data_IF_997413122865
#
_entry.id   IF_997413122865
#
_cell.length_a   1.000
_cell.length_b   1.000
_cell.length_c   1.000
_cell.angle_alpha   90.00
_cell.angle_beta   90.00
_cell.angle_gamma   90.00
#
_symmetry.space_group_name_H-M   'P 1'
#
loop_
_entity.id
_entity.type
_entity.pdbx_description
1 polymer ?
2 polymer ?
#
# COMPACT_ATOMS: atom_id res chain seq x y z
N UNK A 4 5.82 24.08 7.12
CA UNK A 4 5.97 24.96 5.98
C UNK A 4 4.66 25.07 5.20
N UNK A 5 3.76 24.13 5.42
CA UNK A 5 2.50 24.06 4.72
C UNK A 5 1.35 24.52 5.62
N UNK A 6 0.29 25.03 4.99
CA UNK A 6 -0.91 25.40 5.70
C UNK A 6 -1.50 24.18 6.41
N UNK A 7 -2.17 24.38 7.54
CA UNK A 7 -2.72 23.22 8.28
C UNK A 7 -3.65 22.37 7.41
N UNK A 8 -3.53 21.05 7.59
CA UNK A 8 -4.43 20.10 6.97
C UNK A 8 -5.79 20.10 7.66
N UNK A 9 -6.82 19.75 6.91
CA UNK A 9 -8.17 19.67 7.45
C UNK A 9 -8.31 18.31 8.15
N UNK A 10 -8.16 18.31 9.46
CA UNK A 10 -8.15 17.07 10.23
C UNK A 10 -9.39 16.20 10.00
N UNK A 11 -10.61 16.72 10.05
CA UNK A 11 -11.77 15.84 9.94
C UNK A 11 -12.21 15.54 8.51
N UNK A 12 -11.97 16.46 7.58
CA UNK A 12 -12.52 16.28 6.24
C UNK A 12 -11.45 15.80 5.27
N UNK A 13 -11.82 14.96 4.30
CA UNK A 13 -10.82 14.50 3.32
C UNK A 13 -10.45 15.59 2.34
N UNK A 14 -9.20 15.58 1.89
CA UNK A 14 -8.74 16.70 1.08
C UNK A 14 -7.72 16.23 0.05
N UNK A 15 -7.52 17.06 -0.97
CA UNK A 15 -6.48 16.86 -1.97
C UNK A 15 -5.55 18.06 -1.94
N UNK A 16 -4.25 17.78 -1.90
CA UNK A 16 -3.22 18.81 -1.76
C UNK A 16 -2.15 18.61 -2.81
N UNK A 17 -1.78 19.67 -3.51
CA UNK A 17 -0.68 19.65 -4.45
C UNK A 17 0.53 20.28 -3.78
N UNK A 18 1.64 19.55 -3.74
CA UNK A 18 2.81 19.96 -2.97
C UNK A 18 4.03 20.09 -3.86
N UNK A 19 4.78 21.16 -3.69
CA UNK A 19 5.98 21.43 -4.46
C UNK A 19 7.20 21.02 -3.65
N UNK A 20 7.95 20.04 -4.16
CA UNK A 20 9.16 19.58 -3.50
C UNK A 20 10.25 19.43 -4.55
N UNK A 21 11.41 20.02 -4.28
CA UNK A 21 12.49 20.05 -5.25
C UNK A 21 12.00 20.60 -6.57
N UNK A 22 12.38 19.95 -7.67
CA UNK A 22 11.88 20.39 -8.99
C UNK A 22 10.54 19.79 -9.39
N UNK A 23 9.86 19.09 -8.49
CA UNK A 23 8.67 18.33 -8.83
C UNK A 23 7.46 18.81 -8.03
N UNK A 24 6.28 18.47 -8.53
CA UNK A 24 5.02 18.64 -7.83
C UNK A 24 4.39 17.26 -7.64
N UNK A 25 3.91 17.00 -6.42
CA UNK A 25 3.28 15.74 -6.07
C UNK A 25 1.83 15.98 -5.71
N UNK A 26 0.97 15.03 -6.07
CA UNK A 26 -0.45 15.08 -5.72
C UNK A 26 -0.69 14.14 -4.55
N UNK A 27 -1.16 14.68 -3.44
CA UNK A 27 -1.46 13.91 -2.25
C UNK A 27 -2.96 13.99 -1.97
N UNK A 28 -3.49 12.90 -1.43
CA UNK A 28 -4.88 12.85 -0.99
C UNK A 28 -4.91 12.32 0.43
N UNK A 29 -5.60 13.02 1.32
CA UNK A 29 -5.69 12.64 2.71
C UNK A 29 -7.13 12.19 2.97
N UNK A 30 -7.26 10.99 3.52
CA UNK A 30 -8.54 10.40 3.90
C UNK A 30 -8.44 9.95 5.36
N UNK A 31 -9.52 10.10 6.11
CA UNK A 31 -9.56 9.75 7.52
C UNK A 31 -10.61 8.69 7.74
N UNK A 32 -10.31 7.74 8.62
CA UNK A 32 -11.22 6.65 8.91
C UNK A 32 -11.43 5.74 7.71
N UNK A 42 -5.67 20.00 20.09
CA UNK A 42 -4.46 20.66 19.60
C UNK A 42 -4.09 20.17 18.21
N UNK A 43 -4.60 20.87 17.19
CA UNK A 43 -4.43 20.47 15.81
C UNK A 43 -3.06 20.83 15.23
N UNK A 44 -2.28 21.67 15.90
CA UNK A 44 -0.95 21.99 15.40
C UNK A 44 -0.05 20.76 15.38
N UNK A 45 -0.08 19.98 16.46
CA UNK A 45 0.69 18.73 16.50
C UNK A 45 0.24 17.79 15.39
N UNK A 46 -1.08 17.73 15.14
CA UNK A 46 -1.60 16.85 14.10
C UNK A 46 -1.08 17.28 12.74
N UNK A 47 -1.14 18.58 12.46
CA UNK A 47 -0.62 19.08 11.19
C UNK A 47 0.86 18.77 11.05
N UNK A 48 1.63 18.93 12.13
CA UNK A 48 3.06 18.69 12.04
C UNK A 48 3.36 17.22 11.75
N UNK A 49 2.66 16.30 12.42
CA UNK A 49 2.92 14.90 12.17
C UNK A 49 2.41 14.46 10.80
N UNK A 50 1.36 15.10 10.28
CA UNK A 50 0.93 14.80 8.92
C UNK A 50 1.96 15.29 7.90
N UNK A 51 2.54 16.47 8.12
CA UNK A 51 3.63 16.92 7.26
C UNK A 51 4.80 15.95 7.34
N UNK A 52 5.11 15.45 8.55
CA UNK A 52 6.17 14.46 8.70
C UNK A 52 5.85 13.20 7.91
N UNK A 53 4.58 12.78 7.93
CA UNK A 53 4.18 11.60 7.16
C UNK A 53 4.39 11.84 5.67
N UNK A 54 4.03 13.03 5.20
CA UNK A 54 4.25 13.35 3.78
C UNK A 54 5.73 13.28 3.46
N UNK A 55 6.57 13.82 4.34
CA UNK A 55 8.01 13.79 4.09
C UNK A 55 8.55 12.37 4.11
N UNK A 56 7.99 11.50 4.95
CA UNK A 56 8.40 10.10 4.96
C UNK A 56 8.03 9.43 3.64
N UNK A 57 6.79 9.66 3.18
CA UNK A 57 6.38 9.11 1.90
C UNK A 57 7.32 9.58 0.79
N UNK A 58 7.68 10.86 0.81
CA UNK A 58 8.61 11.37 -0.18
C UNK A 58 9.99 10.73 -0.04
N UNK A 59 10.37 10.35 1.17
CA UNK A 59 11.64 9.69 1.36
C UNK A 59 11.63 8.21 1.08
N UNK A 60 10.46 7.63 0.83
CA UNK A 60 10.35 6.20 0.52
C UNK A 60 9.42 6.01 -0.66
N UNK A 61 9.63 6.81 -1.72
CA UNK A 61 8.73 6.79 -2.86
C UNK A 61 8.58 5.40 -3.47
N UNK A 62 9.62 4.59 -3.41
CA UNK A 62 9.64 3.29 -4.08
C UNK A 62 9.39 2.12 -3.14
N UNK A 63 9.28 2.37 -1.83
CA UNK A 63 9.12 1.30 -0.84
C UNK A 63 8.07 1.68 0.18
N UNK A 64 6.90 2.10 -0.29
CA UNK A 64 5.82 2.51 0.60
C UNK A 64 5.49 1.41 1.59
N UNK A 65 5.36 1.80 2.87
CA UNK A 65 4.97 0.89 3.94
C UNK A 65 4.22 1.68 5.00
N UNK A 66 3.33 1.04 5.75
CA UNK A 66 2.62 1.76 6.80
C UNK A 66 3.54 2.10 7.97
N UNK A 67 3.20 3.18 8.66
CA UNK A 67 4.00 3.65 9.78
C UNK A 67 3.09 4.32 10.79
N UNK A 68 3.58 4.42 12.02
CA UNK A 68 2.83 4.95 13.15
C UNK A 68 3.42 6.28 13.57
N UNK A 69 2.56 7.29 13.69
CA UNK A 69 2.95 8.55 14.31
C UNK A 69 2.56 8.51 15.79
N UNK A 70 2.72 9.63 16.49
CA UNK A 70 2.37 9.66 17.91
C UNK A 70 0.88 9.39 18.12
N UNK A 71 0.04 9.83 17.18
CA UNK A 71 -1.41 9.73 17.36
C UNK A 71 -2.12 8.93 16.27
N UNK A 72 -1.46 8.63 15.15
CA UNK A 72 -2.12 7.96 14.04
C UNK A 72 -1.27 6.80 13.53
N UNK A 73 -1.94 5.90 12.83
CA UNK A 73 -1.30 4.97 11.90
C UNK A 73 -1.59 5.49 10.49
N UNK A 74 -0.54 5.62 9.68
CA UNK A 74 -0.66 6.12 8.32
C UNK A 74 -0.41 4.97 7.37
N UNK A 75 -1.38 4.69 6.51
CA UNK A 75 -1.25 3.68 5.47
C UNK A 75 -1.10 4.41 4.14
N UNK A 76 0.12 4.56 3.63
CA UNK A 76 0.29 5.22 2.32
C UNK A 76 0.07 4.26 1.17
N UNK A 77 -0.51 4.79 0.10
CA UNK A 77 -0.76 4.03 -1.11
C UNK A 77 -0.41 4.90 -2.31
N UNK A 78 0.06 4.25 -3.37
CA UNK A 78 0.38 4.91 -4.63
C UNK A 78 -0.58 4.43 -5.70
N UNK A 79 -1.00 5.35 -6.56
CA UNK A 79 -1.85 5.00 -7.69
C UNK A 79 -1.43 5.84 -8.89
N UNK A 80 -1.78 5.36 -10.08
CA UNK A 80 -1.42 6.07 -11.29
C UNK A 80 -2.17 7.40 -11.36
N UNK A 81 -1.43 8.48 -11.61
CA UNK A 81 -2.03 9.80 -11.77
C UNK A 81 -2.55 9.92 -13.19
N UNK A 82 -3.85 9.66 -13.36
CA UNK A 82 -4.44 9.66 -14.69
C UNK A 82 -4.58 11.08 -15.21
N UNK A 83 -4.47 11.22 -16.54
CA UNK A 83 -4.66 12.50 -17.21
C UNK A 83 -3.64 13.54 -16.75
N UNK A 84 -2.47 13.09 -16.29
CA UNK A 84 -1.41 14.00 -15.90
C UNK A 84 -0.49 14.36 -17.06
N UNK A 85 -0.46 13.54 -18.11
CA UNK A 85 0.35 13.87 -19.28
C UNK A 85 -0.18 15.11 -19.99
N UNK A 86 -1.42 15.50 -19.72
CA UNK A 86 -2.02 16.70 -20.32
C UNK A 86 -1.89 17.92 -19.44
N UNK A 87 -0.99 17.90 -18.46
CA UNK A 87 -0.81 19.00 -17.54
C UNK A 87 0.63 19.50 -17.58
N UNK A 88 0.77 20.81 -17.37
CA UNK A 88 2.08 21.46 -17.31
C UNK A 88 2.09 22.38 -16.11
N UNK A 89 3.11 22.24 -15.26
CA UNK A 89 3.24 23.01 -14.03
C UNK A 89 4.45 23.95 -14.11
N UNK A 90 4.25 25.20 -13.70
CA UNK A 90 5.34 26.16 -13.70
C UNK A 90 5.35 26.95 -12.39
N UNK A 91 6.57 27.28 -11.94
CA UNK A 91 6.83 28.20 -10.85
C UNK A 91 7.66 29.35 -11.43
N UNK A 92 7.00 30.47 -11.71
CA UNK A 92 7.66 31.51 -12.47
C UNK A 92 8.00 31.00 -13.85
N UNK A 93 9.28 31.10 -14.22
CA UNK A 93 9.76 30.55 -15.48
C UNK A 93 10.24 29.12 -15.35
N UNK A 94 10.26 28.57 -14.13
CA UNK A 94 10.77 27.23 -13.89
C UNK A 94 9.68 26.22 -14.21
N UNK A 95 10.04 25.16 -14.94
CA UNK A 95 9.12 24.08 -15.24
C UNK A 95 9.21 23.03 -14.13
N UNK A 96 8.09 22.78 -13.45
CA UNK A 96 8.01 21.74 -12.43
C UNK A 96 7.48 20.46 -13.05
N UNK A 97 8.10 19.34 -12.74
CA UNK A 97 7.75 18.04 -13.31
C UNK A 97 6.78 17.34 -12.36
N UNK A 98 5.55 17.05 -12.76
CA UNK A 98 4.63 16.34 -11.86
C UNK A 98 5.02 14.88 -11.71
N UNK A 99 5.14 14.44 -10.47
CA UNK A 99 5.41 13.04 -10.21
C UNK A 99 4.22 12.21 -10.67
N UNK A 100 4.43 11.21 -11.52
CA UNK A 100 3.30 10.61 -12.24
C UNK A 100 2.39 9.73 -11.39
N UNK A 101 2.53 9.74 -10.07
CA UNK A 101 1.67 8.94 -9.21
C UNK A 101 1.09 9.78 -8.09
N UNK A 102 -0.15 9.48 -7.75
CA UNK A 102 -0.86 10.13 -6.66
C UNK A 102 -0.69 9.29 -5.40
N UNK A 103 -0.44 9.97 -4.28
CA UNK A 103 -0.27 9.30 -2.99
C UNK A 103 -1.49 9.54 -2.13
N UNK A 104 -2.11 8.47 -1.69
CA UNK A 104 -3.27 8.53 -0.80
C UNK A 104 -2.87 8.00 0.57
N UNK A 105 -3.02 8.83 1.58
CA UNK A 105 -2.66 8.49 2.95
C UNK A 105 -3.95 8.19 3.71
N UNK A 106 -4.16 6.92 4.05
CA UNK A 106 -5.28 6.54 4.90
C UNK A 106 -4.83 6.69 6.35
N UNK A 107 -5.40 7.65 7.05
CA UNK A 107 -5.04 7.95 8.43
C UNK A 107 -6.06 7.31 9.35
N UNK A 108 -5.59 6.49 10.29
CA UNK A 108 -6.46 5.83 11.26
C UNK A 108 -5.97 6.15 12.66
N UNK A 109 -6.91 6.17 13.60
CA UNK A 109 -6.57 6.40 15.00
C UNK A 109 -5.71 5.26 15.52
N UNK A 110 -4.56 5.61 16.10
CA UNK A 110 -3.63 4.60 16.59
C UNK A 110 -4.27 3.71 17.66
N UNK A 111 -5.25 4.24 18.39
CA UNK A 111 -5.98 3.44 19.36
C UNK A 111 -7.41 3.94 19.51
N UNK B 10 3.16 -4.83 15.64
CA UNK B 10 2.92 -3.40 15.55
C UNK B 10 3.37 -2.82 14.23
N UNK B 11 3.39 -1.49 14.15
CA UNK B 11 3.82 -0.78 12.97
C UNK B 11 5.11 -0.03 13.25
N UNK B 12 5.86 0.25 12.18
CA UNK B 12 7.12 0.97 12.33
C UNK B 12 6.85 2.40 12.74
N UNK B 13 7.67 2.92 13.64
CA UNK B 13 7.51 4.29 14.09
C UNK B 13 7.94 5.26 12.99
N UNK B 14 7.20 6.36 12.87
CA UNK B 14 7.56 7.39 11.89
C UNK B 14 8.98 7.87 12.15
N UNK B 15 9.42 7.90 13.40
CA UNK B 15 10.75 8.39 13.74
C UNK B 15 11.86 7.47 13.25
N UNK B 16 11.53 6.25 12.83
CA UNK B 16 12.52 5.32 12.30
C UNK B 16 12.61 5.36 10.77
N UNK B 17 11.83 6.22 10.12
CA UNK B 17 11.77 6.26 8.67
C UNK B 17 12.75 7.27 8.10
N UNK B 18 13.20 7.03 6.86
CA UNK B 18 13.90 8.05 6.12
C UNK B 18 12.93 9.19 5.79
N UNK B 19 13.42 10.43 5.83
CA UNK B 19 12.56 11.60 5.69
C UNK B 19 13.17 12.58 4.71
N UNK B 20 12.33 13.06 3.79
CA UNK B 20 12.72 14.20 2.95
C UNK B 20 12.70 15.48 3.78
N UNK B 21 13.85 16.12 3.90
CA UNK B 21 14.01 17.29 4.77
C UNK B 21 14.07 18.60 3.99
N UNK B 22 13.92 18.56 2.68
CA UNK B 22 14.05 19.74 1.87
C UNK B 22 12.83 20.66 1.97
N UNK B 23 12.86 21.71 1.16
CA UNK B 23 11.78 22.68 1.15
C UNK B 23 10.52 22.05 0.59
N UNK B 24 9.37 22.40 1.17
CA UNK B 24 8.09 21.84 0.78
C UNK B 24 7.05 22.96 0.83
N UNK B 25 6.40 23.21 -0.30
CA UNK B 25 5.46 24.32 -0.43
C UNK B 25 4.15 23.84 -1.03
N UNK B 26 3.08 24.52 -0.66
CA UNK B 26 1.79 24.28 -1.31
C UNK B 26 1.80 24.88 -2.71
N UNK B 27 1.42 24.07 -3.70
CA UNK B 27 1.33 24.51 -5.09
C UNK B 27 -0.06 25.08 -5.33
N UNK B 28 -0.16 26.40 -5.39
CA UNK B 28 -1.44 27.10 -5.58
C UNK B 28 -1.30 27.99 -6.80
N UNK B 29 -1.82 27.57 -7.95
CA UNK B 29 -1.74 28.41 -9.15
C UNK B 29 -2.37 29.77 -8.92
N UNK B 30 -1.79 30.79 -9.54
CA UNK B 30 -2.23 32.16 -9.34
C UNK B 30 -1.59 32.86 -8.16
N UNK B 31 -0.71 32.19 -7.41
CA UNK B 31 -0.04 32.79 -6.28
C UNK B 31 1.43 32.41 -6.32
N UNK B 32 2.28 33.31 -5.82
CA UNK B 32 3.71 33.07 -5.71
C UNK B 32 4.35 32.73 -7.05
N UNK B 33 3.72 33.12 -8.15
CA UNK B 33 4.26 32.83 -9.47
C UNK B 33 3.91 31.46 -10.03
N UNK B 34 3.03 30.71 -9.37
CA UNK B 34 2.68 29.37 -9.82
C UNK B 34 1.71 29.45 -11.01
N UNK B 35 1.85 28.50 -11.93
CA UNK B 35 0.98 28.44 -13.10
C UNK B 35 0.77 26.99 -13.49
N UNK B 36 -0.40 26.71 -14.08
CA UNK B 36 -0.72 25.37 -14.56
C UNK B 36 -1.55 25.49 -15.84
N UNK B 37 -1.35 24.53 -16.74
CA UNK B 37 -2.02 24.54 -18.04
C UNK B 37 -2.62 23.17 -18.32
N UNK B 38 -3.42 23.12 -19.38
CA UNK B 38 -4.07 21.89 -19.80
C UNK B 38 -4.25 21.91 -21.31
N UNK B 39 -4.17 20.73 -21.93
CA UNK B 39 -4.37 20.64 -23.37
C UNK B 39 -5.80 21.03 -23.71
N UNK B 40 -5.98 21.51 -24.94
CA UNK B 40 -7.30 21.84 -25.44
C UNK B 40 -7.33 21.59 -26.94
N UNK B 41 -8.53 21.37 -27.47
CA UNK B 41 -8.71 21.09 -28.89
C UNK B 41 -8.55 22.36 -29.72
N UNK C 4 -9.13 -26.40 3.01
CA UNK C 4 -8.06 -27.00 2.23
C UNK C 4 -6.70 -26.44 2.64
N UNK C 5 -6.71 -25.29 3.30
CA UNK C 5 -5.49 -24.63 3.73
C UNK C 5 -5.27 -24.82 5.22
N UNK C 6 -4.01 -24.77 5.63
CA UNK C 6 -3.69 -24.85 7.05
C UNK C 6 -4.36 -23.68 7.78
N UNK C 7 -4.76 -23.87 9.03
CA UNK C 7 -5.41 -22.78 9.76
C UNK C 7 -4.49 -21.57 9.81
N UNK C 8 -5.08 -20.38 9.66
CA UNK C 8 -4.31 -19.17 9.82
C UNK C 8 -4.04 -18.92 11.30
N UNK C 9 -2.89 -18.30 11.58
CA UNK C 9 -2.50 -17.98 12.95
C UNK C 9 -3.13 -16.65 13.33
N UNK C 10 -4.26 -16.71 14.03
CA UNK C 10 -4.97 -15.48 14.38
C UNK C 10 -4.08 -14.49 15.13
N UNK C 11 -3.36 -14.87 16.18
CA UNK C 11 -2.59 -13.88 16.93
C UNK C 11 -1.18 -13.66 16.40
N UNK C 12 -0.60 -14.64 15.69
CA UNK C 12 0.82 -14.61 15.37
C UNK C 12 1.03 -14.26 13.91
N UNK C 13 1.93 -13.33 13.59
CA UNK C 13 2.21 -13.03 12.19
C UNK C 13 2.89 -14.20 11.50
N UNK C 14 2.63 -14.35 10.19
CA UNK C 14 3.08 -15.55 9.51
C UNK C 14 3.44 -15.26 8.06
N UNK C 15 4.18 -16.19 7.46
CA UNK C 15 4.51 -16.16 6.04
C UNK C 15 3.97 -17.43 5.39
N UNK C 16 3.27 -17.26 4.27
CA UNK C 16 2.61 -18.37 3.59
C UNK C 16 2.95 -18.35 2.11
N UNK C 17 3.32 -19.50 1.56
CA UNK C 17 3.48 -19.65 0.12
C UNK C 17 2.26 -20.36 -0.44
N UNK C 18 1.62 -19.75 -1.44
CA UNK C 18 0.35 -20.22 -1.95
C UNK C 18 0.48 -20.58 -3.42
N UNK C 19 -0.06 -21.72 -3.80
CA UNK C 19 -0.04 -22.17 -5.19
C UNK C 19 -1.41 -21.91 -5.78
N UNK C 20 -1.46 -21.05 -6.79
CA UNK C 20 -2.71 -20.74 -7.47
C UNK C 20 -2.44 -20.71 -8.96
N UNK C 21 -3.25 -21.43 -9.72
CA UNK C 21 -3.02 -21.55 -11.14
C UNK C 21 -1.61 -22.03 -11.37
N UNK C 22 -0.89 -21.40 -12.31
CA UNK C 22 0.50 -21.78 -12.56
C UNK C 22 1.53 -21.09 -11.67
N UNK C 23 1.09 -20.40 -10.62
CA UNK C 23 2.02 -19.55 -9.89
C UNK C 23 2.10 -19.95 -8.43
N UNK C 24 3.20 -19.52 -7.82
CA UNK C 24 3.36 -19.51 -6.38
C UNK C 24 3.52 -18.06 -5.95
N UNK C 25 2.78 -17.69 -4.90
CA UNK C 25 2.80 -16.34 -4.35
C UNK C 25 3.33 -16.38 -2.93
N UNK C 26 4.11 -15.37 -2.55
CA UNK C 26 4.60 -15.21 -1.19
C UNK C 26 3.75 -14.16 -0.49
N UNK C 27 3.07 -14.58 0.57
CA UNK C 27 2.21 -13.71 1.36
C UNK C 27 2.76 -13.59 2.77
N UNK C 28 2.57 -12.44 3.36
CA UNK C 28 2.92 -12.20 4.76
C UNK C 28 1.69 -11.59 5.43
N UNK C 29 1.32 -12.15 6.57
CA UNK C 29 0.15 -11.71 7.34
C UNK C 29 0.64 -11.11 8.65
N UNK C 30 0.20 -9.89 8.94
CA UNK C 30 0.49 -9.16 10.16
C UNK C 30 -0.82 -8.76 10.82
N UNK C 31 -0.85 -8.81 12.14
CA UNK C 31 -2.05 -8.50 12.92
C UNK C 31 -1.76 -7.34 13.85
N UNK C 32 -2.76 -6.49 14.05
CA UNK C 32 -2.62 -5.34 14.93
C UNK C 32 -2.93 -5.64 16.38
N UNK C 41 -14.59 -14.96 17.93
CA UNK C 41 -14.58 -16.16 18.74
C UNK C 41 -14.80 -17.40 17.87
N UNK C 42 -15.73 -17.29 16.91
CA UNK C 42 -15.95 -18.33 15.92
C UNK C 42 -14.82 -18.22 14.90
N UNK C 43 -13.75 -18.98 15.12
CA UNK C 43 -12.55 -18.82 14.29
C UNK C 43 -12.68 -19.43 12.90
N UNK C 44 -13.70 -20.28 12.67
CA UNK C 44 -13.91 -20.79 11.32
C UNK C 44 -14.28 -19.66 10.37
N UNK C 45 -15.18 -18.78 10.81
CA UNK C 45 -15.54 -17.61 10.02
C UNK C 45 -14.32 -16.73 9.79
N UNK C 46 -13.48 -16.58 10.82
CA UNK C 46 -12.30 -15.73 10.70
C UNK C 46 -11.34 -16.28 9.67
N UNK C 47 -11.08 -17.58 9.72
CA UNK C 47 -10.22 -18.20 8.72
C UNK C 47 -10.82 -18.06 7.34
N UNK C 48 -12.13 -18.21 7.20
CA UNK C 48 -12.76 -18.11 5.89
C UNK C 48 -12.61 -16.70 5.33
N UNK C 49 -12.83 -15.69 6.16
CA UNK C 49 -12.72 -14.32 5.65
C UNK C 49 -11.26 -13.95 5.37
N UNK C 50 -10.30 -14.51 6.12
CA UNK C 50 -8.89 -14.28 5.78
C UNK C 50 -8.54 -14.96 4.46
N UNK C 51 -9.04 -16.17 4.22
CA UNK C 51 -8.87 -16.78 2.91
C UNK C 51 -9.49 -15.91 1.83
N UNK C 52 -10.68 -15.36 2.11
CA UNK C 52 -11.31 -14.45 1.15
C UNK C 52 -10.43 -13.23 0.89
N UNK C 53 -9.80 -12.70 1.93
CA UNK C 53 -8.91 -11.56 1.77
C UNK C 53 -7.73 -11.91 0.86
N UNK C 54 -7.15 -13.09 1.06
CA UNK C 54 -6.07 -13.54 0.18
C UNK C 54 -6.58 -13.67 -1.25
N UNK C 55 -7.78 -14.23 -1.42
CA UNK C 55 -8.33 -14.40 -2.76
C UNK C 55 -8.62 -13.07 -3.43
N UNK C 56 -9.01 -12.06 -2.64
CA UNK C 56 -9.22 -10.72 -3.18
C UNK C 56 -7.90 -10.12 -3.62
N UNK C 57 -6.87 -10.23 -2.79
CA UNK C 57 -5.56 -9.71 -3.17
C UNK C 57 -5.10 -10.38 -4.46
N UNK C 58 -5.31 -11.69 -4.57
CA UNK C 58 -4.93 -12.40 -5.78
C UNK C 58 -5.78 -11.95 -6.97
N UNK C 59 -7.01 -11.51 -6.73
CA UNK C 59 -7.87 -11.02 -7.78
C UNK C 59 -7.67 -9.56 -8.13
N UNK C 60 -6.83 -8.85 -7.39
CA UNK C 60 -6.56 -7.44 -7.62
C UNK C 60 -5.06 -7.18 -7.53
N UNK C 61 -4.28 -8.01 -8.20
CA UNK C 61 -2.83 -7.97 -8.03
C UNK C 61 -2.25 -6.59 -8.30
N UNK C 62 -2.84 -5.85 -9.24
CA UNK C 62 -2.25 -4.60 -9.71
C UNK C 62 -2.94 -3.36 -9.13
N UNK C 63 -4.00 -3.54 -8.36
CA UNK C 63 -4.77 -2.41 -7.84
C UNK C 63 -5.09 -2.63 -6.37
N UNK C 64 -4.05 -2.95 -5.59
CA UNK C 64 -4.22 -3.15 -4.15
C UNK C 64 -4.79 -1.89 -3.51
N UNK C 65 -5.81 -2.07 -2.68
CA UNK C 65 -6.43 -1.00 -1.91
C UNK C 65 -6.94 -1.62 -0.62
N UNK C 66 -7.09 -0.83 0.45
CA UNK C 66 -7.64 -1.39 1.68
C UNK C 66 -9.12 -1.70 1.54
N UNK C 67 -9.56 -2.72 2.28
CA UNK C 67 -10.95 -3.14 2.20
C UNK C 67 -11.40 -3.69 3.54
N UNK C 68 -12.71 -3.72 3.74
CA UNK C 68 -13.31 -4.13 5.00
C UNK C 68 -14.04 -5.46 4.83
N UNK C 69 -13.72 -6.40 5.70
CA UNK C 69 -14.48 -7.64 5.82
C UNK C 69 -15.52 -7.46 6.92
N UNK C 70 -16.23 -8.54 7.28
CA UNK C 70 -17.23 -8.44 8.33
C UNK C 70 -16.60 -8.04 9.65
N UNK C 71 -15.35 -8.46 9.90
CA UNK C 71 -14.69 -8.22 11.16
C UNK C 71 -13.38 -7.45 11.05
N UNK C 72 -12.81 -7.29 9.86
CA UNK C 72 -11.50 -6.69 9.72
C UNK C 72 -11.47 -5.63 8.63
N UNK C 73 -10.48 -4.76 8.75
CA UNK C 73 -9.97 -3.94 7.65
C UNK C 73 -8.65 -4.56 7.21
N UNK C 74 -8.51 -4.78 5.91
CA UNK C 74 -7.29 -5.35 5.36
C UNK C 74 -6.58 -4.28 4.55
N UNK C 75 -5.33 -3.99 4.91
CA UNK C 75 -4.48 -3.06 4.16
C UNK C 75 -3.45 -3.90 3.41
N UNK C 76 -3.66 -4.14 2.11
CA UNK C 76 -2.69 -4.92 1.34
C UNK C 76 -1.55 -4.06 0.80
N UNK C 77 -0.37 -4.65 0.77
CA UNK C 77 0.80 -4.00 0.23
C UNK C 77 1.54 -4.99 -0.65
N UNK C 78 2.14 -4.47 -1.71
CA UNK C 78 2.97 -5.24 -2.62
C UNK C 78 4.39 -4.70 -2.53
N UNK C 79 5.37 -5.59 -2.57
CA UNK C 79 6.77 -5.18 -2.60
C UNK C 79 7.54 -6.13 -3.51
N UNK C 80 8.69 -5.68 -3.99
CA UNK C 80 9.50 -6.50 -4.87
C UNK C 80 10.02 -7.72 -4.11
N UNK C 81 9.85 -8.90 -4.71
CA UNK C 81 10.40 -10.14 -4.15
C UNK C 81 11.86 -10.24 -4.57
N UNK C 82 12.76 -9.80 -3.69
CA UNK C 82 14.17 -9.75 -4.04
C UNK C 82 14.76 -11.15 -4.09
N UNK C 83 15.69 -11.36 -5.03
CA UNK C 83 16.34 -12.65 -5.22
C UNK C 83 15.32 -13.75 -5.53
N UNK C 84 14.20 -13.38 -6.15
CA UNK C 84 13.29 -14.39 -6.64
C UNK C 84 13.80 -15.02 -7.92
N UNK C 85 14.66 -14.32 -8.66
CA UNK C 85 15.28 -14.89 -9.86
C UNK C 85 16.21 -16.04 -9.52
N UNK C 86 16.63 -16.16 -8.26
CA UNK C 86 17.52 -17.23 -7.81
C UNK C 86 16.75 -18.41 -7.22
N UNK C 87 15.45 -18.50 -7.45
CA UNK C 87 14.63 -19.58 -6.93
C UNK C 87 13.89 -20.29 -8.05
N UNK C 88 13.68 -21.60 -7.86
CA UNK C 88 12.91 -22.42 -8.77
C UNK C 88 11.95 -23.27 -7.93
N UNK C 89 10.67 -23.19 -8.26
CA UNK C 89 9.63 -23.91 -7.54
C UNK C 89 9.06 -25.00 -8.44
N UNK C 90 8.88 -26.19 -7.90
CA UNK C 90 8.33 -27.29 -8.66
C UNK C 90 7.25 -28.00 -7.85
N UNK C 91 6.25 -28.49 -8.57
CA UNK C 91 5.23 -29.38 -8.06
C UNK C 91 5.37 -30.67 -8.86
N UNK C 92 6.04 -31.66 -8.27
CA UNK C 92 6.44 -32.80 -9.06
C UNK C 92 7.42 -32.34 -10.13
N UNK C 93 7.10 -32.65 -11.38
CA UNK C 93 7.90 -32.19 -12.52
C UNK C 93 7.40 -30.87 -13.09
N UNK C 94 6.32 -30.32 -12.55
CA UNK C 94 5.76 -29.09 -13.07
C UNK C 94 6.56 -27.91 -12.50
N UNK C 95 6.90 -26.96 -13.36
CA UNK C 95 7.56 -25.75 -12.91
C UNK C 95 6.49 -24.73 -12.54
N UNK C 96 6.52 -24.26 -11.31
CA UNK C 96 5.63 -23.21 -10.85
C UNK C 96 6.32 -21.87 -11.03
N UNK C 97 5.57 -20.89 -11.52
CA UNK C 97 6.10 -19.56 -11.82
C UNK C 97 5.90 -18.70 -10.59
N UNK C 98 6.97 -18.24 -9.94
CA UNK C 98 6.78 -17.37 -8.77
C UNK C 98 6.40 -15.95 -9.19
N UNK C 99 5.30 -15.44 -8.62
CA UNK C 99 4.93 -14.06 -8.84
C UNK C 99 5.98 -13.16 -8.19
N UNK C 100 6.61 -12.24 -8.93
CA UNK C 100 7.83 -11.60 -8.44
C UNK C 100 7.62 -10.56 -7.35
N UNK C 101 6.43 -10.53 -6.74
CA UNK C 101 6.15 -9.58 -5.67
C UNK C 101 5.59 -10.29 -4.44
N UNK C 102 6.01 -9.82 -3.28
CA UNK C 102 5.53 -10.30 -2.00
C UNK C 102 4.38 -9.41 -1.52
N UNK C 103 3.33 -10.06 -1.03
CA UNK C 103 2.14 -9.35 -0.54
C UNK C 103 2.12 -9.40 0.99
N UNK C 104 2.02 -8.22 1.61
CA UNK C 104 1.89 -8.10 3.05
C UNK C 104 0.49 -7.61 3.36
N UNK C 105 -0.26 -8.38 4.13
CA UNK C 105 -1.62 -8.03 4.52
C UNK C 105 -1.61 -7.57 5.96
N UNK C 106 -1.81 -6.27 6.18
CA UNK C 106 -1.97 -5.74 7.53
C UNK C 106 -3.45 -5.85 7.91
N UNK C 107 -3.76 -6.75 8.83
CA UNK C 107 -5.14 -7.01 9.24
C UNK C 107 -5.41 -6.28 10.54
N UNK C 108 -6.46 -5.46 10.55
CA UNK C 108 -6.87 -4.68 11.70
C UNK C 108 -8.35 -4.96 11.96
N UNK C 109 -8.82 -4.54 13.14
CA UNK C 109 -10.18 -4.84 13.56
C UNK C 109 -11.19 -3.83 13.02
N UNK C 110 -12.28 -4.35 12.44
CA UNK C 110 -13.40 -3.51 12.02
C UNK C 110 -14.24 -3.18 13.24
N UNK C 111 -14.01 -1.99 13.82
CA UNK C 111 -14.76 -1.56 14.99
C UNK C 111 -16.15 -1.06 14.59
N UNK D 10 -14.54 5.39 5.45
CA UNK D 10 -15.26 4.34 4.76
C UNK D 10 -14.38 3.59 3.76
N UNK D 11 -14.34 2.27 3.91
CA UNK D 11 -13.58 1.41 3.02
C UNK D 11 -14.51 0.55 2.19
N UNK D 12 -14.00 0.06 1.06
CA UNK D 12 -14.78 -0.78 0.18
C UNK D 12 -15.06 -2.12 0.85
N UNK D 13 -16.27 -2.64 0.66
CA UNK D 13 -16.60 -3.94 1.22
C UNK D 13 -15.91 -5.04 0.44
N UNK D 14 -15.43 -6.06 1.16
CA UNK D 14 -14.79 -7.19 0.50
C UNK D 14 -15.74 -7.82 -0.52
N UNK D 15 -17.05 -7.79 -0.24
CA UNK D 15 -18.02 -8.39 -1.13
C UNK D 15 -18.19 -7.63 -2.44
N UNK D 16 -17.64 -6.41 -2.54
CA UNK D 16 -17.69 -5.63 -3.76
C UNK D 16 -16.45 -5.81 -4.62
N UNK D 17 -15.59 -6.75 -4.27
CA UNK D 17 -14.32 -6.92 -4.95
C UNK D 17 -14.24 -8.21 -5.75
N UNK D 18 -13.34 -8.22 -6.71
CA UNK D 18 -13.06 -9.44 -7.46
C UNK D 18 -12.26 -10.41 -6.60
N UNK D 19 -12.55 -11.69 -6.75
CA UNK D 19 -11.93 -12.74 -5.95
C UNK D 19 -11.44 -13.84 -6.87
N UNK D 20 -10.22 -14.30 -6.64
CA UNK D 20 -9.74 -15.52 -7.28
C UNK D 20 -10.49 -16.70 -6.66
N UNK D 21 -11.23 -17.43 -7.49
CA UNK D 21 -12.10 -18.49 -7.01
C UNK D 21 -11.55 -19.88 -7.29
N UNK D 22 -10.38 -20.00 -7.90
CA UNK D 22 -9.84 -21.30 -8.24
C UNK D 22 -9.23 -22.00 -7.05
N UNK D 23 -8.62 -23.16 -7.33
CA UNK D 23 -7.98 -23.91 -6.27
C UNK D 23 -6.77 -23.15 -5.76
N UNK D 24 -6.56 -23.24 -4.45
CA UNK D 24 -5.51 -22.50 -3.77
C UNK D 24 -4.91 -23.44 -2.74
N UNK D 25 -3.59 -23.66 -2.82
CA UNK D 25 -2.92 -24.61 -1.96
C UNK D 25 -1.72 -23.96 -1.29
N UNK D 26 -1.40 -24.43 -0.09
CA UNK D 26 -0.15 -24.06 0.56
C UNK D 26 1.01 -24.77 -0.13
N UNK D 27 2.03 -24.00 -0.51
CA UNK D 27 3.22 -24.57 -1.13
C UNK D 27 4.19 -24.91 -0.01
N UNK D 28 4.30 -26.20 0.30
CA UNK D 28 5.14 -26.70 1.38
C UNK D 28 6.09 -27.72 0.79
N UNK D 29 7.35 -27.35 0.53
CA UNK D 29 8.29 -28.33 -0.03
C UNK D 29 8.39 -29.55 0.87
N UNK D 30 8.54 -30.71 0.23
CA UNK D 30 8.52 -31.97 0.95
C UNK D 30 7.12 -32.55 1.13
N UNK D 31 6.09 -31.87 0.65
CA UNK D 31 4.72 -32.34 0.75
C UNK D 31 4.02 -32.14 -0.58
N UNK D 32 3.11 -33.07 -0.89
CA UNK D 32 2.31 -33.01 -2.11
C UNK D 32 3.16 -32.93 -3.38
N UNK D 33 4.43 -33.35 -3.30
CA UNK D 33 5.32 -33.30 -4.44
C UNK D 33 5.99 -31.97 -4.66
N UNK D 34 5.83 -31.02 -3.74
CA UNK D 34 6.40 -29.69 -3.90
C UNK D 34 7.90 -29.70 -3.61
N UNK D 35 8.62 -28.86 -4.36
CA UNK D 35 10.06 -28.74 -4.22
C UNK D 35 10.46 -27.30 -4.49
N UNK D 36 11.58 -26.88 -3.89
CA UNK D 36 12.14 -25.57 -4.13
C UNK D 36 13.65 -25.68 -4.16
N UNK D 37 14.28 -24.85 -4.99
CA UNK D 37 15.72 -24.88 -5.21
C UNK D 37 16.30 -23.48 -5.13
N UNK D 38 17.63 -23.42 -5.16
CA UNK D 38 18.36 -22.16 -5.11
C UNK D 38 19.64 -22.31 -5.93
N UNK D 39 20.06 -21.19 -6.55
CA UNK D 39 21.29 -21.19 -7.32
C UNK D 39 22.48 -21.45 -6.42
N UNK D 40 23.55 -21.99 -7.00
CA UNK D 40 24.79 -22.21 -6.28
C UNK D 40 26.00 -22.09 -7.20
#
# INVERSE_FOLDING_TARGET
>A
GSXSLKPFTYPFPETRFLHAGPNVYKFKIRYGKSIRGEEIENKEVITQELEDSVRVVLGNLDNLQPFATEHFIVFPYKSKWERVSHLKFKHGEIILIPYPFVFTLYVEMKWFHE
>B
GSXVNNXVTGYISIDAMKKFLGELHDFIPGTSGYLAYHVQNEINXSAIKNKLKRK
>C
GSXSLKPFTYPFPETRFLHAGPNVYKFKIRYGKSIRGEEIENKEVITQELEDSVRVVLGNLDNLQPFATEHFIVFPYKSKWERVSHLKFKHGEIILIPYPFVFTLYVEMKWFHE
>D
GSXVNNXVTGYISIDAMKKFLGELHDFIPGTSGYLAYHVQNEINXSAIKNKLKRK
#
